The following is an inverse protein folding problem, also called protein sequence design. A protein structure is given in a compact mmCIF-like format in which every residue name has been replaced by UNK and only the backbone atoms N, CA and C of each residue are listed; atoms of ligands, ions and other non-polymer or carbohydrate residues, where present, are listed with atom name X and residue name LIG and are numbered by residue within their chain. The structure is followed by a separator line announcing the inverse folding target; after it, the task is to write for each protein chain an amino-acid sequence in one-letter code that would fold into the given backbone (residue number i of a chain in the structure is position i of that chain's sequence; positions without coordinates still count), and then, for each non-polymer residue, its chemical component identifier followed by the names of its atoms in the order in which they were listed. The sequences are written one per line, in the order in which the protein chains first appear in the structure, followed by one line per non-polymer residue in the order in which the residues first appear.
data_IF_836463223851
#
_entry.id   IF_836463223851
#
_cell.length_a   1.000
_cell.length_b   1.000
_cell.length_c   1.000
_cell.angle_alpha   90.00
_cell.angle_beta   90.00
_cell.angle_gamma   90.00
#
_symmetry.space_group_name_H-M   'P 1'
#
loop_
_entity.id
_entity.type
_entity.pdbx_description
1 polymer ?
#
# COMPACT_ATOMS: atom_id res chain seq x y z
N UNK A 1 23.77 -5.41 -12.18
CA UNK A 1 23.84 -4.15 -10.90
C UNK A 1 24.01 -4.89 -9.87
N UNK A 2 25.25 -4.26 -9.40
CA UNK A 2 26.05 -4.54 -8.27
C UNK A 2 25.15 -3.57 -7.13
N UNK A 3 24.51 -4.24 -6.33
CA UNK A 3 24.09 -3.97 -5.12
C UNK A 3 24.52 -2.60 -4.45
N UNK A 4 24.11 -1.39 -4.06
CA UNK A 4 25.09 -0.35 -3.52
C UNK A 4 23.94 -0.66 -2.11
N UNK A 5 25.23 -1.14 -1.55
CA UNK A 5 25.25 -0.92 0.14
C UNK A 5 25.54 0.50 0.48
N UNK A 6 24.49 1.30 0.63
CA UNK A 6 24.96 2.68 0.71
C UNK A 6 23.94 3.47 2.55
N UNK A 7 24.78 3.83 3.05
CA UNK A 7 24.16 4.74 4.35
C UNK A 7 23.16 5.73 4.21
N UNK A 8 22.34 5.78 4.29
CA UNK A 8 21.35 7.15 4.01
C UNK A 8 20.59 7.88 5.31
N UNK A 9 21.21 8.54 5.20
CA UNK A 9 20.22 9.60 7.05
C UNK A 9 19.42 10.66 6.21
N UNK A 10 18.12 10.11 6.79
CA UNK A 10 16.58 11.42 7.05
C UNK A 10 16.89 11.80 8.24
N UNK A 11 16.60 13.04 7.74
CA UNK A 11 16.48 14.39 9.16
C UNK A 11 15.38 14.98 8.20
N UNK A 12 14.26 14.97 9.27
CA UNK A 12 12.88 15.55 8.95
C UNK A 12 11.79 15.50 10.00
N UNK A 13 11.01 16.88 10.77
CA UNK A 13 10.51 17.15 11.44
C UNK A 13 9.17 16.01 11.34
N UNK A 14 8.54 15.84 10.55
CA UNK A 14 7.05 15.11 10.28
C UNK A 14 7.29 13.91 10.24
N UNK A 15 7.28 13.13 11.47
CA UNK A 15 7.13 11.02 11.89
C UNK A 15 6.75 10.20 10.66
N UNK A 16 5.55 10.84 10.38
CA UNK A 16 5.04 10.00 8.89
C UNK A 16 5.66 10.65 7.86
N UNK A 17 6.16 10.94 7.61
CA UNK A 17 7.38 11.48 6.19
C UNK A 17 8.26 11.11 6.48
N UNK A 18 9.40 10.87 7.27
CA UNK A 18 10.41 9.91 7.74
C UNK A 18 10.09 8.41 7.60
N UNK A 19 8.93 8.28 7.72
CA UNK A 19 8.23 6.67 7.70
C UNK A 19 8.18 6.41 6.64
N UNK A 20 7.53 7.29 5.85
CA UNK A 20 7.30 7.20 4.35
C UNK A 20 8.83 7.35 3.40
N UNK A 21 9.52 7.90 3.53
CA UNK A 21 10.98 7.85 3.20
C UNK A 21 11.48 6.36 3.92
N UNK A 22 11.53 6.41 4.83
CA UNK A 22 12.40 4.85 5.46
C UNK A 22 11.49 3.52 4.30
N UNK A 23 10.83 4.21 4.38
CA UNK A 23 9.70 2.65 3.59
C UNK A 23 10.09 2.43 1.82
N UNK A 24 10.36 3.55 1.68
CA UNK A 24 10.49 3.17 -0.14
C UNK A 24 11.98 3.42 -0.89
N UNK A 25 12.63 3.79 0.62
CA UNK A 25 14.14 3.66 0.29
C UNK A 25 14.69 2.37 0.73
N UNK A 26 14.37 1.56 1.72
CA UNK A 26 14.19 0.40 1.58
C UNK A 26 13.24 -0.75 0.70
N UNK A 27 12.40 -0.26 -0.20
CA UNK A 27 12.00 -0.77 -1.48
C UNK A 27 13.00 -0.66 -2.27
N UNK A 28 13.56 0.44 -2.60
CA UNK A 28 14.38 1.23 -3.52
C UNK A 28 15.84 0.38 -3.74
N UNK A 29 16.27 0.30 -2.68
CA UNK A 29 17.74 -0.30 -2.21
C UNK A 29 17.79 -1.04 -0.91
N UNK A 30 17.07 -2.13 -1.41
CA UNK A 30 17.14 -3.63 -0.05
C UNK A 30 18.52 -3.44 0.70
N UNK A 31 19.35 -3.44 0.25
CA UNK A 31 20.85 -3.24 0.87
C UNK A 31 21.07 -2.03 1.89
N UNK A 32 20.56 -1.12 1.24
CA UNK A 32 20.94 0.42 2.38
C UNK A 32 20.17 -0.07 3.33
N UNK A 33 21.24 0.77 4.67
CA UNK A 33 20.87 1.15 5.94
C UNK A 33 20.76 2.34 5.68
N UNK A 34 19.20 2.60 5.87
CA UNK A 34 18.45 3.81 6.10
C UNK A 34 17.71 4.22 7.79
N UNK A 35 18.71 5.29 8.34
CA UNK A 35 18.57 5.86 9.58
C UNK A 35 17.56 7.23 9.67
N UNK A 36 16.79 6.97 10.55
CA UNK A 36 15.78 8.34 10.44
C UNK A 36 15.69 9.14 11.80
N UNK A 37 16.10 10.43 11.51
CA UNK A 37 16.18 11.64 13.04
C UNK A 37 14.88 12.85 12.53
N UNK A 38 14.58 13.14 14.00
CA UNK A 38 14.00 14.29 14.21
C UNK A 38 15.07 15.47 14.15
N UNK A 39 15.17 16.48 13.77
CA UNK A 39 15.53 17.80 13.56
C UNK A 39 16.64 18.15 14.87
N UNK A 40 15.39 17.76 15.98
CA UNK A 40 15.86 18.05 17.47
C UNK A 40 16.68 17.12 17.67
N UNK A 41 17.00 15.95 17.28
CA UNK A 41 17.87 14.53 17.97
C UNK A 41 19.01 14.80 17.48
N UNK A 42 19.17 15.20 16.09
CA UNK A 42 19.92 15.77 14.97
C UNK A 42 21.16 16.15 15.38
N UNK A 43 22.37 16.07 16.16
CA UNK A 43 23.57 17.40 15.88
C UNK A 43 24.51 17.15 15.21
N UNK A 44 24.42 17.67 14.06
CA UNK A 44 25.49 17.89 12.87
C UNK A 44 26.48 17.71 13.39
N UNK A 45 27.44 18.72 14.40
CA UNK A 45 28.77 18.76 15.39
C UNK A 45 29.13 17.33 15.88
N UNK A 46 28.20 16.69 16.03
CA UNK A 46 28.46 15.02 16.97
C UNK A 46 28.53 14.03 15.47
N UNK A 47 27.86 14.01 14.25
CA UNK A 47 27.81 13.32 13.60
C UNK A 47 29.35 13.53 12.22
N UNK A 48 29.67 14.56 12.48
CA UNK A 48 30.65 15.55 12.24
C UNK A 48 32.08 14.51 13.10
N UNK A 49 32.35 14.72 14.06
CA UNK A 49 32.87 13.82 15.20
C UNK A 49 32.85 12.65 15.16
N UNK A 50 32.31 11.58 14.87
CA UNK A 50 31.97 10.04 14.74
C UNK A 50 32.40 9.84 13.52
N UNK A 51 32.58 10.78 12.43
CA UNK A 51 33.27 10.01 11.41
C UNK A 51 32.36 9.43 10.25
N UNK A 52 31.25 10.24 9.73
CA UNK A 52 31.10 9.76 8.24
C UNK A 52 30.45 8.75 8.25
N UNK A 53 29.67 8.41 9.14
CA UNK A 53 29.07 6.53 8.77
C UNK A 53 27.34 6.64 8.17
N UNK A 54 27.35 8.35 6.71
CA UNK A 54 26.77 8.02 5.87
C UNK A 54 26.93 8.87 4.64
N UNK A 55 26.81 7.95 3.65
CA UNK A 55 26.93 8.33 2.42
C UNK A 55 26.14 9.46 1.39
N UNK A 56 24.96 9.49 2.21
CA UNK A 56 24.12 10.54 1.51
C UNK A 56 23.01 11.07 2.89
N UNK A 57 22.79 12.07 3.02
CA UNK A 57 21.88 13.14 4.11
C UNK A 57 20.51 13.34 2.90
N UNK A 58 19.34 13.21 3.00
CA UNK A 58 17.99 13.70 3.06
C UNK A 58 17.65 14.66 4.14
N UNK A 59 17.68 15.66 3.54
CA UNK A 59 17.31 16.91 4.86
C UNK A 59 16.03 17.48 4.49
N UNK A 60 14.96 17.31 4.99
CA UNK A 60 13.62 17.93 5.30
C UNK A 60 13.89 19.39 5.79
N UNK A 61 13.84 20.57 4.56
CA UNK A 61 13.86 21.78 5.34
C UNK A 61 12.63 22.70 4.72
N UNK A 62 12.07 23.18 5.48
CA UNK A 62 11.26 24.34 5.49
C UNK A 62 11.23 25.74 4.76
N UNK A 63 12.07 26.00 3.32
CA UNK A 63 12.56 27.61 2.97
C UNK A 63 11.16 28.06 2.42
N UNK A 64 10.90 28.55 3.39
CA UNK A 64 9.59 30.06 3.44
C UNK A 64 9.65 30.63 2.13
N UNK A 65 8.35 30.90 1.91
CA UNK A 65 7.70 31.91 0.67
C UNK A 65 7.59 33.42 0.62
N UNK A 66 7.67 33.70 2.01
CA UNK A 66 7.08 35.01 2.60
C UNK A 66 8.36 36.13 2.42
N UNK A 67 8.45 37.50 2.13
CA UNK A 67 9.04 38.21 2.07
C UNK A 67 9.18 38.88 3.67
N UNK A 68 8.71 38.00 4.72
CA UNK A 68 8.67 38.94 6.30
C UNK A 68 8.96 37.56 7.14
N UNK A 69 8.88 36.30 6.37
CA UNK A 69 9.42 35.27 7.38
C UNK A 69 10.70 35.09 7.32
N UNK A 70 11.07 34.01 8.20
CA UNK A 70 13.01 34.26 8.54
C UNK A 70 13.51 33.00 7.37
N UNK A 71 13.49 33.46 6.26
CA UNK A 71 13.80 32.50 5.27
C UNK A 71 14.84 31.74 5.45
N UNK A 72 15.42 30.88 6.12
CA UNK A 72 16.64 31.18 6.98
C UNK A 72 16.81 29.21 7.19
N UNK A 73 15.73 28.78 8.12
CA UNK A 73 16.55 27.98 9.30
C UNK A 73 17.20 26.54 7.72
N UNK A 74 16.20 26.31 7.18
CA UNK A 74 17.03 25.07 6.18
C UNK A 74 17.85 25.80 5.53
N UNK A 75 17.85 27.22 4.89
CA UNK A 75 19.43 27.51 4.24
C UNK A 75 20.20 27.73 5.61
N UNK A 76 19.96 28.10 6.31
CA UNK A 76 21.60 28.49 7.02
C UNK A 76 21.66 27.34 7.75
N UNK A 77 20.90 26.08 8.01
CA UNK A 77 21.63 24.43 8.37
C UNK A 77 22.23 23.78 7.05
N UNK A 78 21.49 23.97 5.81
CA UNK A 78 22.57 24.20 4.87
C UNK A 78 24.36 24.68 4.90
N UNK A 79 24.02 25.81 4.92
CA UNK A 79 25.36 26.68 5.01
C UNK A 79 26.20 26.14 5.63
N UNK A 80 25.82 25.71 7.18
CA UNK A 80 26.55 25.33 8.44
C UNK A 80 26.98 23.79 7.99
N UNK A 81 26.30 23.25 7.84
CA UNK A 81 26.48 22.06 7.28
C UNK A 81 27.41 21.91 5.78
N UNK A 82 27.83 22.54 5.12
CA UNK A 82 28.81 22.99 4.22
C UNK A 82 30.09 23.40 4.45
N UNK A 83 29.88 24.78 5.01
CA UNK A 83 30.95 24.88 6.09
C UNK A 83 32.24 24.16 6.58
N UNK A 84 31.32 22.91 7.24
CA UNK A 84 32.17 21.08 7.43
C UNK A 84 33.32 20.78 6.26
N UNK A 85 34.08 20.42 7.10
CA UNK A 85 35.29 19.98 5.81
C UNK A 85 35.00 18.56 4.92
N UNK A 86 33.62 17.63 5.70
CA UNK A 86 33.46 16.39 4.81
C UNK A 86 32.36 16.11 5.20
N UNK A 87 31.30 17.16 4.43
CA UNK A 87 29.74 16.44 4.71
C UNK A 87 29.34 15.77 3.07
N UNK A 88 28.46 14.10 4.07
CA UNK A 88 27.87 13.72 2.43
C UNK A 88 27.04 14.40 1.53
N UNK A 89 26.85 14.51 0.68
CA UNK A 89 25.76 14.94 -0.37
C UNK A 89 24.75 14.97 0.22
N UNK A 90 23.75 16.17 0.60
CA UNK A 90 22.72 16.34 0.73
C UNK A 90 21.68 16.53 -0.06
N UNK A 91 20.44 15.76 -0.42
CA UNK A 91 19.77 15.95 -0.57
C UNK A 91 18.37 16.96 0.12
N UNK A 92 17.96 17.50 -0.34
CA UNK A 92 16.82 18.98 0.10
C UNK A 92 15.51 18.44 -0.36
N UNK A 93 14.56 18.21 1.05
CA UNK A 93 13.27 18.08 0.57
C UNK A 93 12.29 19.07 1.33
N UNK A 94 11.42 20.15 0.51
CA UNK A 94 10.61 21.05 0.67
C UNK A 94 9.17 20.98 0.47
N UNK A 95 9.03 21.49 1.68
CA UNK A 95 7.18 21.41 1.88
C UNK A 95 6.54 22.12 1.06
N UNK A 96 6.96 23.40 0.65
CA UNK A 96 6.45 24.48 -0.22
C UNK A 96 7.94 25.15 -1.15
N UNK A 97 8.01 24.21 -2.41
CA UNK A 97 9.59 24.73 -3.35
C UNK A 97 8.90 25.13 -4.72
N UNK A 98 9.39 26.45 -4.51
CA UNK A 98 9.63 27.05 -5.56
C UNK A 98 10.93 27.42 -6.52
N UNK A 99 11.24 28.30 -8.04
CA UNK A 99 11.74 27.87 -8.17
C UNK A 99 13.31 28.70 -7.57
N UNK A 100 12.83 29.67 -7.00
CA UNK A 100 13.49 30.85 -6.42
C UNK A 100 14.30 30.02 -4.99
N UNK A 101 13.18 29.19 -4.70
CA UNK A 101 14.12 28.23 -3.56
C UNK A 101 14.87 27.00 -3.90
N UNK A 102 14.64 26.10 -4.86
CA UNK A 102 15.43 25.43 -5.33
C UNK A 102 16.69 25.92 -5.68
N UNK A 103 16.94 26.97 -6.33
CA UNK A 103 18.32 28.13 -6.81
C UNK A 103 18.91 28.29 -5.90
N UNK A 104 18.43 28.53 -4.62
CA UNK A 104 18.82 29.37 -3.71
C UNK A 104 20.10 27.80 -3.10
N UNK A 105 19.03 26.22 -2.83
CA UNK A 105 19.46 25.05 -2.06
C UNK A 105 20.37 24.96 -2.63
N UNK A 106 20.17 24.55 -4.60
CA UNK A 106 21.43 24.16 -5.00
C UNK A 106 23.18 25.33 -5.05
N UNK A 107 22.70 26.69 -5.10
CA UNK A 107 23.76 27.26 -4.43
C UNK A 107 24.41 27.15 -3.10
N UNK A 108 23.81 27.01 -2.62
CA UNK A 108 23.88 26.23 -1.06
C UNK A 108 24.97 25.52 -0.83
N UNK A 109 24.56 24.37 -1.73
CA UNK A 109 25.66 23.61 -1.96
C UNK A 109 24.59 21.73 -1.66
N UNK A 110 23.33 22.07 -1.80
CA UNK A 110 22.49 20.98 -2.03
C UNK A 110 22.77 20.02 -3.35
N UNK A 111 22.98 18.80 -3.33
CA UNK A 111 22.98 17.49 -4.39
C UNK A 111 22.03 17.78 -5.46
N UNK A 112 20.53 18.19 -4.84
CA UNK A 112 19.94 18.06 -5.54
C UNK A 112 18.40 19.13 -4.78
N UNK A 113 17.23 18.90 -5.52
CA UNK A 113 16.43 19.64 -4.36
C UNK A 113 15.02 19.12 -4.71
N UNK A 114 14.35 18.65 -3.68
CA UNK A 114 13.03 17.89 -4.62
C UNK A 114 11.70 18.60 -3.71
N UNK A 115 10.85 18.94 -4.37
CA UNK A 115 9.18 19.85 -3.65
C UNK A 115 8.50 18.53 -3.17
N UNK A 116 8.33 18.21 -1.67
CA UNK A 116 7.86 16.87 -1.01
C UNK A 116 6.29 16.46 -1.98
N UNK A 117 5.70 17.62 -2.44
CA UNK A 117 4.45 17.77 -2.71
C UNK A 117 4.41 16.89 -4.73
N UNK A 118 5.73 16.98 -4.79
CA UNK A 118 5.96 16.29 -6.40
C UNK A 118 6.95 15.24 -6.11
N UNK A 119 7.24 15.16 -4.99
CA UNK A 119 8.09 13.19 -4.63
C UNK A 119 7.54 12.18 -4.89
N UNK A 120 7.97 11.61 -6.01
CA UNK A 120 7.57 10.42 -6.21
C UNK A 120 8.52 8.91 -6.24
N UNK A 121 8.94 8.10 -5.83
CA UNK A 121 9.65 6.98 -5.30
C UNK A 121 10.75 6.74 -6.65
N UNK A 122 10.54 6.92 -7.54
CA UNK A 122 11.30 6.86 -8.86
C UNK A 122 12.12 7.90 -9.09
N UNK A 123 11.41 8.98 -8.77
CA UNK A 123 12.01 10.86 -8.51
C UNK A 123 13.09 10.79 -7.72
N UNK A 124 12.85 10.30 -6.61
CA UNK A 124 14.03 10.03 -5.29
C UNK A 124 15.03 9.54 -5.80
N UNK A 125 14.62 7.77 -6.29
CA UNK A 125 15.66 6.93 -6.59
C UNK A 125 16.83 7.97 -7.88
N UNK A 126 15.63 8.59 -8.97
CA UNK A 126 16.92 9.22 -9.91
C UNK A 126 18.07 10.24 -9.30
N UNK A 127 17.45 10.66 -8.22
CA UNK A 127 18.15 12.00 -7.57
C UNK A 127 19.39 10.92 -6.50
N UNK A 128 18.85 9.96 -6.05
CA UNK A 128 19.81 9.25 -4.98
C UNK A 128 21.13 8.54 -6.19
N UNK A 129 20.51 8.13 -7.15
CA UNK A 129 21.32 7.21 -8.08
C UNK A 129 22.44 8.53 -8.67
N UNK A 130 21.70 9.26 -8.95
CA UNK A 130 22.92 10.37 -9.58
C UNK A 130 23.53 10.91 -8.15
N UNK A 131 23.31 10.98 -6.78
CA UNK A 131 23.97 10.93 -5.63
C UNK A 131 25.31 10.05 -5.62
N UNK A 132 24.61 8.71 -5.64
CA UNK A 132 25.77 7.95 -5.25
C UNK A 132 26.98 7.45 -6.09
N UNK A 133 26.12 7.71 -7.34
CA UNK A 133 27.33 7.68 -8.90
C UNK A 133 28.36 8.92 -8.48
N UNK A 134 28.29 9.92 -7.89
CA UNK A 134 29.10 10.88 -7.66
C UNK A 134 30.04 10.48 -6.82
N UNK A 135 29.92 9.71 -5.59
CA UNK A 135 30.17 9.60 -4.78
C UNK A 135 31.70 8.03 -5.55
N UNK A 136 32.92 8.83 -5.36
CA UNK A 136 33.63 7.59 -6.15
C UNK A 136 33.91 6.67 -4.61
N UNK A 137 34.25 5.24 -5.51
CA UNK A 137 34.22 4.66 -4.45
C UNK A 137 35.97 4.72 -4.16
N UNK A 138 35.84 5.20 -2.90
CA UNK A 138 37.10 5.52 -2.07
C UNK A 138 37.22 4.37 -1.02
N UNK A 139 38.48 4.20 -1.75
CA UNK A 139 39.04 2.66 -1.07
C UNK A 139 38.48 1.65 0.10
N UNK A 140 37.90 0.87 -0.06
CA UNK A 140 37.28 0.31 1.91
C UNK A 140 38.10 -0.21 2.22
N UNK A 141 39.14 0.65 2.80
CA UNK A 141 39.64 0.59 4.27
C UNK A 141 38.69 0.92 5.29
N UNK A 142 37.83 -0.02 5.76
CA UNK A 142 37.03 0.22 6.85
C UNK A 142 37.87 0.66 8.28
N UNK A 143 37.66 1.71 8.42
CA UNK A 143 37.74 2.17 9.97
C UNK A 143 36.78 1.35 10.94
N UNK A 144 37.78 1.10 12.05
CA UNK A 144 36.78 -0.27 12.83
C UNK A 144 36.41 0.92 13.39
N UNK A 145 34.85 0.76 13.52
CA UNK A 145 33.43 1.80 14.44
C UNK A 145 32.74 0.15 14.25
N UNK A 146 33.34 -1.02 15.55
CA UNK A 146 32.14 -1.48 16.16
C UNK A 146 32.10 -0.41 17.36
N UNK A 147 30.85 -0.27 17.68
CA UNK A 147 30.29 -0.24 19.32
C UNK A 147 30.19 -1.65 19.58
N UNK A 148 30.78 -1.83 20.59
CA UNK A 148 30.95 -3.28 21.33
C UNK A 148 29.38 -2.70 22.04
N UNK A 149 28.45 -2.94 21.95
CA UNK A 149 27.32 -2.79 22.79
C UNK A 149 27.78 -4.55 23.84
N UNK A 150 28.17 -4.19 24.58
CA UNK A 150 28.86 -5.39 25.34
C UNK A 150 27.01 -6.09 25.48
N UNK A 151 26.67 -7.07 25.47
CA UNK A 151 26.13 -7.92 26.27
C UNK A 151 25.93 -7.69 27.59
N UNK A 152 25.55 -7.38 28.39
CA UNK A 152 25.21 -7.23 29.81
C UNK A 152 23.67 -8.00 30.05
N UNK A 153 23.85 -9.18 29.63
CA UNK A 153 22.82 -10.36 30.28
C UNK A 153 23.22 -10.04 31.94
N UNK A 154 22.16 -9.19 32.24
CA UNK A 154 22.02 -9.12 33.72
C UNK A 154 20.72 -10.02 34.11
N UNK A 155 20.99 -11.75 34.87
CA UNK A 155 20.18 -12.12 35.00
C UNK A 155 19.82 -11.28 36.02
N UNK A 156 18.52 -10.79 36.04
CA UNK A 156 16.90 -10.83 36.63
C UNK A 156 16.51 -11.73 37.39
N UNK A 157 16.59 -12.78 38.62
CA UNK A 157 16.09 -13.40 38.92
C UNK A 157 14.38 -13.16 39.11
N UNK A 158 13.91 -14.10 38.75
CA UNK A 158 12.59 -14.12 38.76
C UNK A 158 12.12 -14.24 40.32
N UNK A 159 11.66 -13.38 40.68
CA UNK A 159 10.56 -13.17 42.22
C UNK A 159 9.46 -13.28 41.62
N UNK A 160 8.56 -14.19 42.10
CA UNK A 160 6.85 -14.28 41.66
C UNK A 160 6.42 -12.92 41.84
N UNK A 161 5.22 -12.46 41.52
CA UNK A 161 4.66 -11.08 41.88
C UNK A 161 3.20 -11.72 42.97
N UNK A 162 4.05 -10.73 44.06
CA UNK A 162 2.67 -10.74 44.93
C UNK A 162 1.47 -10.29 44.57
N UNK A 163 0.33 -10.76 45.38
CA UNK A 163 -1.46 -10.51 44.36
C UNK A 163 -1.29 -8.73 45.39
N UNK A 164 -1.51 -8.05 44.47
CA UNK A 164 -1.90 -6.63 44.57
C UNK A 164 -3.23 -6.61 44.14
N UNK A 165 -3.89 -6.75 45.82
CA UNK A 165 -5.83 -6.45 45.54
C UNK A 165 -6.23 -5.53 44.70
N UNK A 166 -7.18 -5.81 43.79
CA UNK A 166 -7.69 -4.83 42.99
C UNK A 166 -8.70 -3.86 43.56
N UNK A 167 -8.52 -2.80 43.61
CA UNK A 167 -9.58 -2.01 43.96
C UNK A 167 -11.07 -2.44 43.14
N UNK A 168 -12.20 -2.43 43.71
CA UNK A 168 -13.34 -3.06 43.11
C UNK A 168 -13.88 -1.76 42.67
N UNK A 169 -13.41 -1.17 41.25
CA UNK A 169 -14.00 -0.34 40.25
C UNK A 169 -15.00 -0.93 39.54
N UNK A 170 -16.21 -0.72 39.35
CA UNK A 170 -16.97 -0.29 38.89
C UNK A 170 -17.06 -0.88 37.07
N UNK A 171 -17.69 -1.76 36.85
CA UNK A 171 -18.10 -2.63 35.68
C UNK A 171 -18.88 -1.47 35.20
N UNK A 172 -18.62 -0.54 34.31
CA UNK A 172 -19.09 0.15 33.47
C UNK A 172 -19.36 -1.08 32.48
N UNK A 173 -20.31 -1.62 32.15
CA UNK A 173 -21.14 -2.53 30.92
C UNK A 173 -20.69 -1.13 29.81
N UNK A 174 -19.33 -1.74 29.21
CA UNK A 174 -19.44 -0.65 27.87
C UNK A 174 -20.06 -1.73 26.68
N UNK A 175 -21.25 -1.28 26.60
CA UNK A 175 -22.01 -1.34 25.83
C UNK A 175 -21.99 -0.57 24.46
N UNK A 176 -21.50 -2.07 23.17
CA UNK A 176 -21.02 -1.78 22.21
C UNK A 176 -21.86 -0.82 21.64
N UNK A 177 -21.21 0.63 20.96
CA UNK A 177 -22.13 1.83 20.39
C UNK A 177 -22.76 1.31 19.81
N UNK A 178 -24.38 1.97 19.59
CA UNK A 178 -25.36 0.94 19.24
C UNK A 178 -25.10 2.01 17.67
N UNK A 179 -25.25 1.01 16.68
CA UNK A 179 -24.91 1.27 15.02
C UNK A 179 -26.24 2.50 15.50
N UNK A 180 -25.81 3.49 14.13
CA UNK A 180 -26.28 4.35 14.17
C UNK A 180 -27.32 4.13 13.19
N UNK A 181 -28.57 5.48 13.86
CA UNK A 181 -30.21 4.69 13.05
C UNK A 181 -30.02 5.50 11.90
N UNK A 182 -29.93 5.04 10.53
CA UNK A 182 -30.07 5.48 9.29
C UNK A 182 -31.42 5.32 8.89
N UNK A 183 -32.08 6.28 8.45
CA UNK A 183 -33.31 6.18 8.25
C UNK A 183 -33.90 5.17 6.98
N UNK A 184 -34.85 4.06 6.80
CA UNK A 184 -35.41 3.91 5.72
C UNK A 184 -34.40 2.41 6.01
N UNK A 185 -33.92 2.16 6.74
CA UNK A 185 -32.68 0.63 7.39
C UNK A 185 -33.16 0.25 8.40
N UNK A 186 -33.13 -1.22 8.67
CA UNK A 186 -33.68 -2.04 9.69
C UNK A 186 -32.18 -2.79 9.95
N UNK A 187 -31.62 -2.48 10.91
CA UNK A 187 -30.28 -3.28 11.42
C UNK A 187 -30.40 -4.31 11.89
N UNK A 188 -30.45 -5.71 11.12
CA UNK A 188 -30.65 -7.16 12.28
C UNK A 188 -29.37 -7.55 12.70
N UNK A 189 -28.46 -7.59 12.06
CA UNK A 189 -26.84 -8.04 13.02
C UNK A 189 -25.84 -7.17 12.11
N UNK A 190 -24.47 -7.25 12.33
CA UNK A 190 -23.01 -7.02 11.99
C UNK A 190 -22.61 -8.33 11.28
N UNK A 191 -22.44 -8.16 9.82
CA UNK A 191 -21.70 -9.00 8.97
C UNK A 191 -20.66 -9.07 8.81
N UNK A 192 -19.64 -7.66 8.83
CA UNK A 192 -18.52 -7.90 8.67
C UNK A 192 -18.10 -6.21 9.41
N UNK A 193 -16.20 -6.35 9.27
CA UNK A 193 -16.22 -5.43 10.06
C UNK A 193 -14.23 -4.90 9.20
N UNK A 194 -14.34 -3.85 8.85
CA UNK A 194 -13.03 -3.62 8.51
C UNK A 194 -11.87 -2.53 9.62
N UNK A 195 -11.12 -2.23 9.41
CA UNK A 195 -10.54 -0.82 10.29
C UNK A 195 -11.43 0.42 9.92
N UNK A 196 -11.85 0.53 8.71
CA UNK A 196 -12.63 2.21 8.77
C UNK A 196 -14.39 1.55 8.92
N UNK A 197 -14.68 0.74 8.29
CA UNK A 197 -16.45 0.76 8.58
C UNK A 197 -16.73 -0.78 8.81
N UNK A 198 -17.98 -0.85 9.66
CA UNK A 198 -19.10 -1.89 9.68
C UNK A 198 -19.89 -1.74 8.83
N UNK A 199 -19.89 -3.79 8.62
CA UNK A 199 -21.02 -3.72 7.92
C UNK A 199 -22.33 -4.48 8.09
N UNK A 200 -23.37 -4.55 8.57
CA UNK A 200 -24.15 -4.83 8.97
C UNK A 200 -25.30 -5.55 7.84
N UNK A 201 -26.12 -6.85 8.09
CA UNK A 201 -27.12 -6.67 7.51
C UNK A 201 -28.30 -6.42 8.07
N UNK A 202 -28.96 -5.50 6.81
CA UNK A 202 -30.40 -4.65 7.29
C UNK A 202 -31.69 -4.55 5.67
N UNK A 203 -32.88 -5.06 6.85
CA UNK A 203 -33.56 -4.55 5.79
C UNK A 203 -34.14 -3.39 5.66
N UNK A 204 -34.59 -3.43 4.46
CA UNK A 204 -34.69 -2.25 4.13
C UNK A 204 -36.38 -1.99 3.88
N UNK A 205 -37.21 -0.99 3.82
CA UNK A 205 -38.53 -0.68 3.75
C UNK A 205 -38.60 -0.79 2.12
N UNK A 206 -38.12 0.11 1.43
CA UNK A 206 -37.99 0.39 0.41
C UNK A 206 -38.07 -1.18 -0.50
N UNK A 207 -37.03 -1.92 -0.59
CA UNK A 207 -36.54 -2.92 -1.23
C UNK A 207 -37.39 -4.48 -0.89
N UNK A 208 -37.84 -4.15 -0.27
CA UNK A 208 -38.76 -5.71 0.25
C UNK A 208 -37.68 -7.09 0.35
N UNK A 209 -36.09 -6.47 0.34
CA UNK A 209 -34.71 -7.41 0.85
C UNK A 209 -33.93 -7.20 1.21
N UNK A 210 -33.15 -8.04 2.22
CA UNK A 210 -31.94 -8.15 3.02
C UNK A 210 -31.36 -7.28 1.61
N UNK A 211 -29.78 -6.22 2.78
CA UNK A 211 -29.31 -6.11 2.06
C UNK A 211 -28.00 -5.77 2.61
N UNK A 212 -26.38 -5.20 2.47
CA UNK A 212 -25.61 -5.11 3.03
C UNK A 212 -25.49 -4.04 3.36
N UNK A 213 -25.19 -3.26 4.44
CA UNK A 213 -25.40 -1.77 4.81
C UNK A 213 -23.65 -1.33 5.64
N UNK A 214 -22.76 -0.94 5.05
CA UNK A 214 -21.57 -0.54 5.03
C UNK A 214 -21.57 1.04 5.60
N UNK A 215 -21.03 0.87 6.86
CA UNK A 215 -20.90 2.33 7.91
C UNK A 215 -19.35 2.92 8.27
N UNK A 216 -19.45 3.45 7.77
CA UNK A 216 -17.89 4.29 8.49
C UNK A 216 -17.78 4.25 9.83
N UNK A 217 -16.62 3.66 10.21
CA UNK A 217 -16.00 3.83 11.83
C UNK A 217 -16.00 5.17 12.48
N UNK A 218 -16.04 6.66 11.77
CA UNK A 218 -15.33 7.68 12.12
C UNK A 218 -16.29 8.35 11.40
N UNK A 219 -16.56 9.35 12.37
CA UNK A 219 -17.71 10.87 11.70
C UNK A 219 -17.00 11.76 10.85
N UNK A 220 -17.29 11.80 9.59
CA UNK A 220 -16.74 12.71 8.67
C UNK A 220 -16.71 13.70 8.94
N UNK A 221 -15.88 14.41 9.18
CA UNK A 221 -15.34 16.48 9.34
C UNK A 221 -15.34 16.32 7.76
N UNK A 222 -15.68 17.43 6.91
CA UNK A 222 -16.26 18.19 5.93
C UNK A 222 -16.40 17.27 4.28
N UNK A 223 -16.40 18.18 3.76
CA UNK A 223 -17.02 17.60 2.46
C UNK A 223 -16.57 16.92 1.68
N UNK A 224 -16.87 15.92 1.10
CA UNK A 224 -16.03 14.75 -0.26
C UNK A 224 -15.66 15.91 -0.77
N UNK A 225 -14.44 15.31 -1.66
CA UNK A 225 -14.10 16.29 -2.58
C UNK A 225 -14.74 16.15 -4.00
N UNK A 226 -14.81 17.05 -5.27
CA UNK A 226 -15.82 16.60 -6.05
C UNK A 226 -15.08 14.89 -6.98
N UNK A 227 -14.02 14.70 -6.74
CA UNK A 227 -12.97 13.92 -7.34
C UNK A 227 -13.68 12.61 -6.98
N UNK A 228 -13.83 12.56 -5.95
CA UNK A 228 -14.56 11.27 -5.08
C UNK A 228 -16.10 10.65 -5.41
N UNK A 229 -16.82 12.23 -5.30
CA UNK A 229 -18.32 12.20 -5.91
C UNK A 229 -18.56 11.77 -7.21
N UNK A 230 -17.46 11.71 -8.49
CA UNK A 230 -17.54 11.43 -9.72
C UNK A 230 -17.58 10.40 -9.75
N UNK A 231 -16.12 9.14 -8.97
CA UNK A 231 -16.09 8.52 -9.26
C UNK A 231 -16.60 7.50 -8.75
N UNK A 232 -17.38 7.82 -7.70
CA UNK A 232 -18.62 7.03 -7.36
C UNK A 232 -19.36 7.13 -8.02
N UNK A 233 -19.67 8.01 -8.46
CA UNK A 233 -21.31 7.99 -9.73
C UNK A 233 -20.72 7.44 -10.74
N UNK A 234 -19.35 6.60 -11.00
CA UNK A 234 -19.13 6.10 -12.26
C UNK A 234 -19.04 5.03 -12.15
N UNK A 235 -19.50 4.46 -10.29
CA UNK A 235 -19.42 2.37 -10.27
C UNK A 235 -20.95 2.87 -10.43
N UNK A 236 -21.68 3.40 -9.69
CA UNK A 236 -22.74 3.35 -9.95
C UNK A 236 -23.58 3.54 -11.19
N UNK A 237 -22.73 4.17 -12.13
CA UNK A 237 -23.53 4.06 -13.77
C UNK A 237 -23.32 2.71 -14.45
N UNK A 238 -22.10 1.70 -13.65
CA UNK A 238 -21.76 0.71 -14.27
C UNK A 238 -23.35 -0.79 -13.71
N UNK A 239 -23.96 -0.80 -14.89
CA UNK A 239 -25.43 -1.55 -14.50
C UNK A 239 -24.57 -2.90 -15.12
N UNK A 240 -23.87 -3.60 -14.16
CA UNK A 240 -23.60 -5.13 -14.84
C UNK A 240 -23.25 -5.96 -13.77
N UNK A 241 -24.17 -7.39 -14.14
CA UNK A 241 -23.96 -8.23 -12.57
C UNK A 241 -22.54 -8.74 -12.40
N UNK A 242 -21.37 -8.28 -13.22
CA UNK A 242 -20.61 -8.47 -12.75
C UNK A 242 -20.11 -7.55 -11.60
N UNK A 243 -20.67 -6.12 -11.20
CA UNK A 243 -20.23 -5.38 -10.31
C UNK A 243 -21.76 -4.96 -9.00
N UNK A 244 -21.10 -4.85 -7.57
CA UNK A 244 -21.92 -4.76 -6.77
C UNK A 244 -23.26 -3.94 -7.01
N UNK A 245 -24.02 -4.31 -6.77
CA UNK A 245 -25.43 -2.92 -7.22
C UNK A 245 -25.21 -2.41 -5.84
N UNK A 246 -25.02 -1.10 -6.06
CA UNK A 246 -25.33 -0.03 -5.24
C UNK A 246 -27.11 0.50 -4.84
N UNK A 247 -27.71 0.95 -3.49
CA UNK A 247 -29.21 1.27 -3.85
C UNK A 247 -29.13 2.49 -3.24
N UNK A 248 -28.09 3.11 -2.18
CA UNK A 248 -28.84 4.01 -1.31
C UNK A 248 -26.91 4.51 -1.06
N UNK A 249 -26.56 5.30 -0.56
CA UNK A 249 -25.75 6.51 0.26
C UNK A 249 -25.80 7.67 0.54
N UNK A 250 -25.08 7.76 1.74
CA UNK A 250 -25.48 9.08 2.14
C UNK A 250 -24.83 9.50 3.39
N UNK A 251 -24.65 10.31 4.67
CA UNK A 251 -24.43 10.41 5.76
C UNK A 251 -25.76 10.57 6.55
N UNK A 252 -25.71 9.64 8.16
CA UNK A 252 -26.35 10.03 9.38
C UNK A 252 -25.85 9.50 10.21
N UNK A 253 -26.14 10.55 11.34
CA UNK A 253 -25.45 10.89 12.19
C UNK A 253 -24.00 11.45 12.32
N UNK A 254 -23.58 12.21 11.32
CA UNK A 254 -22.56 12.44 10.93
C UNK A 254 -21.03 10.81 9.96
N UNK A 255 -21.81 9.95 10.21
CA UNK A 255 -21.19 8.54 10.20
C UNK A 255 -21.61 8.31 8.06
N UNK A 256 -20.59 8.03 7.35
CA UNK A 256 -20.95 7.86 6.10
C UNK A 256 -21.65 6.14 6.00
N UNK A 257 -22.72 5.88 5.06
CA UNK A 257 -23.26 4.93 4.57
C UNK A 257 -23.30 4.30 3.23
N UNK A 258 -22.97 2.99 2.63
CA UNK A 258 -23.47 2.88 1.71
C UNK A 258 -24.36 1.39 1.83
N UNK A 259 -25.25 1.69 1.16
CA UNK A 259 -26.66 0.22 1.06
C UNK A 259 -26.35 -0.29 -0.33
N UNK A 260 -26.07 -1.62 -0.15
CA UNK A 260 -25.48 -2.48 -1.68
C UNK A 260 -25.99 -3.88 -1.16
N UNK A 261 -26.16 -4.62 -2.38
CA UNK A 261 -26.76 -6.29 -2.53
C UNK A 261 -25.82 -7.07 -1.09
N UNK A 262 -26.71 -7.80 -0.75
CA UNK A 262 -25.94 -8.81 0.33
C UNK A 262 -26.15 -10.02 -0.36
N UNK A 263 -24.84 -10.98 -0.33
CA UNK A 263 -24.41 -12.13 -0.70
C UNK A 263 -24.33 -12.95 0.46
N UNK A 264 -25.45 -13.84 0.63
CA UNK A 264 -25.67 -14.91 1.64
C UNK A 264 -24.35 -15.83 0.87
N UNK A 265 -23.53 -15.91 0.15
CA UNK A 265 -22.87 -17.31 -0.57
C UNK A 265 -21.40 -16.68 0.16
N UNK A 266 -21.18 -15.23 0.27
CA UNK A 266 -19.94 -15.19 0.88
C UNK A 266 -18.76 -14.71 -0.32
N UNK A 267 -18.03 -14.68 0.28
CA UNK A 267 -16.70 -14.36 -0.48
C UNK A 267 -15.81 -15.30 -0.90
N UNK A 268 -14.86 -14.86 -2.33
CA UNK A 268 -13.95 -15.90 -2.56
C UNK A 268 -13.28 -16.43 -1.58
N UNK A 269 -12.75 -15.60 -0.60
CA UNK A 269 -11.55 -15.92 0.34
C UNK A 269 -12.36 -17.31 1.36
N UNK A 270 -13.60 -17.05 1.69
CA UNK A 270 -14.22 -18.50 2.46
C UNK A 270 -14.42 -19.53 1.73
N UNK A 271 -14.69 -19.28 0.09
CA UNK A 271 -14.48 -20.12 -0.64
C UNK A 271 -13.14 -21.28 -1.19
N UNK A 272 -12.46 -20.35 -0.76
CA UNK A 272 -10.84 -20.54 -0.85
C UNK A 272 -10.45 -21.50 0.48
N UNK A 273 -10.77 -21.50 1.36
CA UNK A 273 -10.68 -22.16 2.68
C UNK A 273 -11.20 -23.76 2.86
N UNK A 274 -11.81 -24.06 2.03
CA UNK A 274 -12.15 -25.57 1.72
C UNK A 274 -11.50 -26.37 0.43
N UNK A 275 -10.02 -25.69 0.28
CA UNK A 275 -9.71 -25.92 -0.95
C UNK A 275 -10.27 -25.25 -2.13
N UNK A 276 -9.37 -25.61 -3.29
CA UNK A 276 -9.87 -25.30 -4.51
C UNK A 276 -9.18 -26.31 -5.49
N UNK A 277 -9.75 -27.14 -6.37
CA UNK A 277 -9.47 -28.05 -7.47
C UNK A 277 -8.78 -26.96 -8.64
N UNK A 278 -7.69 -27.27 -9.14
CA UNK A 278 -6.82 -26.33 -10.24
C UNK A 278 -7.74 -25.85 -11.26
N UNK A 279 -8.98 -27.12 -11.67
CA UNK A 279 -9.53 -26.53 -12.63
C UNK A 279 -10.65 -25.45 -12.64
N UNK A 280 -11.18 -25.68 -11.13
CA UNK A 280 -11.94 -24.47 -10.73
C UNK A 280 -11.54 -23.18 -10.66
N UNK A 281 -10.31 -23.30 -9.60
CA UNK A 281 -8.93 -21.79 -9.69
C UNK A 281 -9.03 -21.31 -11.20
N UNK A 282 -8.95 -22.00 -11.96
CA UNK A 282 -8.75 -21.30 -13.61
C UNK A 282 -10.09 -20.75 -14.14
N UNK A 283 -11.65 -21.03 -13.48
CA UNK A 283 -12.84 -20.86 -13.76
C UNK A 283 -13.36 -19.83 -12.98
N UNK A 284 -12.50 -19.20 -11.85
CA UNK A 284 -12.90 -18.14 -11.30
C UNK A 284 -11.51 -17.52 -11.77
N UNK A 285 -10.61 -17.44 -12.23
CA UNK A 285 -10.17 -16.76 -13.03
C UNK A 285 -10.32 -15.87 -13.98
N UNK A 286 -11.18 -16.78 -14.62
CA UNK A 286 -11.55 -16.61 -16.20
C UNK A 286 -12.74 -15.14 -15.63
N UNK A 287 -13.54 -15.93 -15.16
CA UNK A 287 -14.69 -14.61 -14.12
C UNK A 287 -14.33 -13.68 -13.87
N UNK A 288 -13.35 -13.67 -12.78
CA UNK A 288 -12.86 -12.43 -12.58
C UNK A 288 -12.47 -11.65 -13.57
N UNK A 289 -11.31 -12.05 -14.23
CA UNK A 289 -11.32 -11.68 -15.44
C UNK A 289 -12.35 -11.16 -16.32
N UNK A 290 -13.48 -11.45 -16.28
CA UNK A 290 -14.57 -10.83 -17.06
C UNK A 290 -15.04 -10.02 -16.13
N UNK A 291 -15.18 -9.86 -14.94
CA UNK A 291 -15.82 -8.77 -14.10
C UNK A 291 -14.66 -7.75 -14.46
N UNK A 292 -13.57 -8.08 -14.43
CA UNK A 292 -12.34 -6.73 -14.49
C UNK A 292 -12.43 -6.06 -16.33
N UNK A 293 -12.99 -7.07 -16.57
CA UNK A 293 -13.33 -6.21 -18.22
C UNK A 293 -14.50 -5.62 -18.05
N UNK A 294 -15.08 -5.51 -17.73
CA UNK A 294 -16.31 -4.86 -17.47
C UNK A 294 -16.24 -3.66 -16.89
N UNK A 295 -15.22 -3.65 -15.86
CA UNK A 295 -14.80 -2.06 -14.82
C UNK A 295 -14.05 -1.24 -15.91
N UNK A 296 -13.17 -1.94 -16.60
CA UNK A 296 -12.01 -1.25 -17.30
C UNK A 296 -12.31 -0.73 -18.90
N UNK A 297 -13.76 -1.24 -19.15
CA UNK A 297 -14.45 -0.53 -20.27
C UNK A 297 -14.97 0.46 -19.75
N UNK A 298 -15.30 0.79 -18.61
CA UNK A 298 -16.21 1.81 -18.10
C UNK A 298 -15.19 2.84 -17.73
N UNK A 299 -13.53 2.90 -18.07
CA UNK A 299 -13.12 3.57 -17.44
C UNK A 299 -11.96 3.67 -16.03
N UNK A 300 -12.90 2.64 -15.49
CA UNK A 300 -12.44 2.40 -13.93
C UNK A 300 -11.52 1.27 -13.83
N UNK A 301 -10.74 1.57 -12.59
CA UNK A 301 -10.04 0.59 -11.78
C UNK A 301 -10.35 0.02 -10.80
N UNK A 302 -10.33 -1.13 -10.03
CA UNK A 302 -10.47 -2.00 -8.58
C UNK A 302 -9.67 -1.47 -7.97
N UNK A 303 -8.00 -1.05 -7.91
CA UNK A 303 -7.01 -0.91 -7.23
C UNK A 303 -7.18 -1.37 -5.72
N UNK A 304 -8.40 -2.88 -5.38
CA UNK A 304 -7.73 -3.11 -4.03
C UNK A 304 -8.79 -4.34 -4.37
N UNK A 305 -8.14 -5.16 -5.46
CA UNK A 305 -8.73 -6.91 -5.92
C UNK A 305 -7.87 -7.51 -4.96
N UNK A 306 -8.92 -8.36 -4.35
CA UNK A 306 -8.57 -9.54 -3.32
C UNK A 306 -9.45 -10.08 -3.04
N UNK A 307 -9.46 -11.82 -2.60
CA UNK A 307 -10.24 -12.46 -1.98
C UNK A 307 -11.80 -12.06 -1.15
N UNK A 308 -11.76 -11.29 -0.73
CA UNK A 308 -12.42 -10.35 0.57
C UNK A 308 -13.73 -9.49 -0.65
N UNK A 309 -13.25 -8.76 -1.65
CA UNK A 309 -13.47 -8.42 -2.64
C UNK A 309 -14.62 -8.71 -3.75
N UNK A 310 -14.22 -10.09 -4.00
CA UNK A 310 -14.65 -10.99 -5.15
C UNK A 310 -15.94 -11.98 -3.90
N UNK A 311 -17.50 -11.09 -4.63
CA UNK A 311 -18.63 -11.91 -3.52
C UNK A 311 -18.64 -12.94 -5.21
N UNK A 312 -19.75 -13.99 -4.17
CA UNK A 312 -20.56 -14.95 -4.67
C UNK A 312 -21.54 -14.94 -4.76
N UNK A 313 -22.32 -15.07 -6.38
CA UNK A 313 -23.79 -15.20 -6.13
C UNK A 313 -23.79 -17.08 -6.83
N UNK A 314 -24.85 -17.32 -6.98
CA UNK A 314 -25.60 -19.18 -7.69
C UNK A 314 -24.81 -19.03 -9.01
N UNK A 315 -23.96 -20.73 -9.24
CA UNK A 315 -23.26 -21.14 -9.68
C UNK A 315 -21.84 -20.23 -10.41
N UNK A 316 -21.46 -19.92 -9.16
CA UNK A 316 -20.16 -19.36 -8.77
C UNK A 316 -19.98 -18.14 -9.58
N UNK A 317 -21.28 -17.04 -10.07
CA UNK A 317 -21.05 -16.26 -10.59
C UNK A 317 -19.95 -14.81 -9.89
N UNK A 318 -19.10 -14.21 -10.28
CA UNK A 318 -18.66 -13.23 -9.44
C UNK A 318 -19.18 -11.97 -9.34
N UNK A 319 -18.87 -11.25 -7.93
CA UNK A 319 -19.54 -9.51 -8.32
C UNK A 319 -17.90 -9.33 -7.61
N UNK A 320 -17.80 -7.93 -8.24
CA UNK A 320 -16.74 -7.32 -7.77
C UNK A 320 -17.25 -6.07 -6.65
N UNK A 321 -16.43 -6.12 -5.59
CA UNK A 321 -17.25 -5.36 -4.71
C UNK A 321 -16.13 -4.37 -4.20
N UNK A 322 -16.54 -3.53 -2.96
CA UNK A 322 -15.25 -2.28 -2.68
C UNK A 322 -14.29 -2.22 -3.75
N UNK A 323 -14.36 -0.98 -4.42
CA UNK A 323 -13.52 -0.55 -5.40
C UNK A 323 -12.65 0.44 -4.55
N UNK A 324 -11.68 0.82 -4.76
CA UNK A 324 -10.42 1.66 -4.01
C UNK A 324 -10.99 3.10 -3.71
N UNK A 325 -11.84 3.32 -3.54
CA UNK A 325 -12.96 4.82 -3.33
C UNK A 325 -11.59 5.49 -2.36
N UNK A 326 -11.54 4.79 -1.06
CA UNK A 326 -11.11 5.33 -0.13
C UNK A 326 -9.55 5.59 -0.29
N UNK A 327 -8.83 5.37 -1.54
CA UNK A 327 -7.24 5.40 -1.98
C UNK A 327 -7.47 6.66 -2.91
N UNK A 328 -8.53 7.03 -3.04
CA UNK A 328 -8.98 8.45 -3.42
C UNK A 328 -9.07 9.35 -3.02
N UNK A 329 -10.10 9.57 -2.09
CA UNK A 329 -10.21 10.42 -1.18
C UNK A 329 -9.16 10.84 0.10
N UNK A 330 -7.74 10.25 0.34
CA UNK A 330 -6.91 10.46 0.58
C UNK A 330 -5.67 11.06 -0.66
N UNK A 331 -6.24 11.66 -1.68
CA UNK A 331 -5.78 12.19 -2.95
C UNK A 331 -4.52 11.47 -3.39
N UNK A 332 -4.25 11.12 -4.82
CA UNK A 332 -3.57 10.58 -5.09
C UNK A 332 -2.36 11.05 -4.72
N UNK A 333 -1.74 11.82 -3.77
CA UNK A 333 -0.31 12.24 -2.85
C UNK A 333 -0.57 12.22 -1.90
N UNK A 334 -1.35 11.97 -1.02
CA UNK A 334 -1.45 11.54 0.58
C UNK A 334 -1.15 10.06 0.98
N UNK A 335 -2.02 9.23 0.12
CA UNK A 335 -2.53 7.95 0.91
C UNK A 335 -0.84 7.04 1.09
N UNK A 336 0.34 7.59 0.51
CA UNK A 336 2.29 7.44 1.16
C UNK A 336 2.64 7.87 2.17
N UNK A 337 1.73 9.43 1.85
CA UNK A 337 2.51 10.50 3.14
C UNK A 337 2.29 10.41 4.77
N UNK A 338 0.94 9.27 5.09
CA UNK A 338 0.79 9.07 6.20
C UNK A 338 1.18 8.18 6.96
N UNK A 339 2.17 6.98 6.08
CA UNK A 339 3.19 6.66 7.18
C UNK A 339 2.40 4.65 7.21
N UNK A 340 1.25 4.73 7.38
CA UNK A 340 -0.13 4.10 7.47
C UNK A 340 -0.24 3.05 6.57
N UNK A 341 0.19 2.38 6.51
CA UNK A 341 -0.06 0.99 4.97
C UNK A 341 -1.38 0.66 5.24
N UNK A 342 -2.15 1.39 4.30
CA UNK A 342 -3.59 1.61 4.36
C UNK A 342 -3.80 -0.16 3.28
N UNK A 343 -4.47 -1.09 4.01
CA UNK A 343 -4.69 -2.49 3.02
C UNK A 343 -4.02 -3.33 3.22
N UNK A 344 -4.62 -4.60 2.70
CA UNK A 344 -3.60 -5.64 2.17
C UNK A 344 -2.69 -5.75 1.82
N UNK A 345 -1.01 -5.46 2.41
CA UNK A 345 0.11 -5.26 0.80
C UNK A 345 -0.20 -6.50 0.49
N UNK A 346 -0.48 -7.44 0.54
CA UNK A 346 -0.23 -8.92 -0.36
C UNK A 346 -1.00 -9.12 -1.67
N UNK A 347 -1.62 -8.72 -1.93
CA UNK A 347 -2.36 -8.17 -3.31
C UNK A 347 -1.91 -6.54 -4.17
N UNK A 348 -1.18 -6.36 -3.56
CA UNK A 348 -0.83 -5.03 -4.19
C UNK A 348 0.23 -5.23 -5.41
N UNK A 349 0.13 -4.80 -6.65
CA UNK A 349 1.19 -4.43 -8.23
C UNK A 349 2.20 -3.45 -6.96
N UNK A 350 3.51 -3.76 -8.02
CA UNK A 350 4.80 -3.15 -7.82
C UNK A 350 4.19 -1.73 -7.93
N UNK A 351 3.71 -1.41 -8.77
CA UNK A 351 3.40 0.09 -8.90
C UNK A 351 2.90 0.88 -7.86
N UNK A 352 2.09 -0.10 -7.30
CA UNK A 352 0.90 0.58 -6.26
C UNK A 352 1.85 0.60 -5.02
N UNK A 353 2.57 -0.13 -4.45
CA UNK A 353 3.64 0.33 -3.63
C UNK A 353 4.30 0.76 -3.63
N UNK A 354 4.74 1.46 -4.96
CA UNK A 354 5.84 2.15 -5.23
C UNK A 354 5.23 3.63 -5.85
N UNK A 355 3.21 3.80 -5.62
CA UNK A 355 2.91 5.39 -5.77
C UNK A 355 3.10 5.38 -6.82
N UNK A 356 2.90 4.85 -7.94
CA UNK A 356 3.01 4.97 -9.66
C UNK A 356 1.71 5.24 -10.11
N UNK A 357 1.46 5.95 -11.13
CA UNK A 357 -0.02 5.89 -11.81
C UNK A 357 -0.11 4.57 -12.11
N UNK A 358 -1.20 4.17 -11.79
CA UNK A 358 -1.75 3.11 -12.68
C UNK A 358 -2.53 2.91 -13.54
N UNK A 359 -2.61 2.11 -14.15
CA UNK A 359 -3.62 1.10 -15.35
C UNK A 359 -4.29 -0.10 -14.80
N UNK A 360 -5.11 -0.32 -15.96
CA UNK A 360 -5.59 -1.74 -15.63
C UNK A 360 -4.73 -3.27 -15.41
N UNK A 361 -3.58 -3.19 -15.85
CA UNK A 361 -2.70 -4.13 -16.09
C UNK A 361 -2.12 -4.05 -14.16
N UNK A 362 -2.54 -3.23 -13.58
CA UNK A 362 -2.29 -3.20 -11.93
C UNK A 362 -3.43 -4.20 -11.65
N UNK A 363 -4.56 -4.06 -11.58
CA UNK A 363 -5.61 -5.50 -11.35
C UNK A 363 -5.31 -6.29 -11.96
N UNK A 364 -4.78 -6.53 -13.06
CA UNK A 364 -4.51 -7.77 -13.32
C UNK A 364 -3.19 -8.66 -12.89
N UNK A 365 -2.29 -7.99 -12.08
CA UNK A 365 -1.25 -8.74 -11.34
C UNK A 365 -1.68 -8.84 -10.01
N UNK A 366 -2.89 -8.20 -9.26
CA UNK A 366 -3.64 -8.37 -7.97
C UNK A 366 -4.33 -9.67 -8.38
N UNK A 367 -4.98 -9.59 -9.78
CA UNK A 367 -5.66 -10.94 -9.68
C UNK A 367 -4.63 -12.61 -9.75
N UNK A 368 -3.47 -12.19 -10.79
CA UNK A 368 -2.65 -13.06 -10.45
C UNK A 368 -2.01 -13.28 -9.03
N UNK A 369 -1.76 -12.70 -8.36
CA UNK A 369 -1.53 -13.62 -6.91
C UNK A 369 -3.07 -13.85 -5.92
N UNK A 370 -4.26 -13.61 -6.67
CA UNK A 370 -5.51 -14.04 -6.17
C UNK A 370 -5.06 -15.38 -6.96
N UNK A 371 -4.80 -15.61 -7.97
CA UNK A 371 -5.18 -16.89 -8.62
C UNK A 371 -3.78 -18.16 -8.37
N UNK A 372 -2.63 -17.70 -7.87
CA UNK A 372 -1.39 -17.91 -7.21
C UNK A 372 -1.94 -18.58 -5.88
N UNK A 373 -2.76 -17.73 -5.06
CA UNK A 373 -3.09 -18.38 -3.72
C UNK A 373 -4.69 -19.07 -3.99
N UNK A 374 -5.49 -19.69 -5.07
CA UNK A 374 -6.51 -20.19 -5.27
C UNK A 374 -5.40 -21.89 -5.92
N UNK A 375 -4.50 -21.83 -6.49
CA UNK A 375 -4.08 -22.59 -6.80
C UNK A 375 -2.82 -23.30 -5.76
N UNK A 376 -2.50 -22.91 -4.98
CA UNK A 376 -1.54 -23.11 -4.15
C UNK A 376 -1.81 -23.68 -2.55
N UNK A 377 -3.03 -22.53 -2.13
CA UNK A 377 -3.70 -22.09 -0.84
C UNK A 377 -2.17 -21.59 0.17
N UNK A 378 -1.58 -20.83 -0.69
CA UNK A 378 -0.54 -19.88 -0.17
C UNK A 378 -0.15 -19.03 -1.03
N UNK A 379 -0.41 -17.31 -0.45
CA UNK A 379 0.51 -16.25 -0.91
C UNK A 379 1.99 -16.33 -1.90
N UNK A 380 1.69 -15.76 -3.18
CA UNK A 380 2.98 -15.44 -3.64
C UNK A 380 3.98 -14.75 -2.68
N UNK A 381 3.46 -13.78 -1.73
CA UNK A 381 4.50 -13.52 -1.03
C UNK A 381 4.05 -13.02 0.03
N UNK A 382 4.84 -13.41 1.33
CA UNK A 382 4.56 -12.98 2.66
C UNK A 382 6.25 -12.84 3.28
N UNK A 383 5.99 -12.28 4.70
CA UNK A 383 7.07 -11.40 5.40
C UNK A 383 6.39 -11.26 6.98
N UNK A 384 7.38 -10.46 7.86
CA UNK A 384 6.98 -10.82 9.08
C UNK A 384 6.30 -9.11 9.25
N UNK A 385 6.49 -8.36 8.49
CA UNK A 385 5.66 -6.72 7.90
C UNK A 385 5.61 -6.83 6.75
N UNK A 386 4.53 -5.82 6.90
CA UNK A 386 3.86 -4.87 5.52
C UNK A 386 5.09 -4.39 4.17
N UNK A 387 6.17 -3.74 4.94
CA UNK A 387 7.33 -3.66 4.47
C UNK A 387 7.68 -4.37 3.48
N UNK A 388 7.90 -5.52 3.94
CA UNK A 388 8.83 -7.36 3.17
C UNK A 388 8.31 -7.52 2.69
N UNK A 389 6.68 -7.79 1.98
CA UNK A 389 5.37 -8.12 1.72
C UNK A 389 5.51 -7.20 0.32
N UNK A 390 5.65 -5.63 0.31
CA UNK A 390 5.68 -4.97 -0.28
C UNK A 390 7.10 -4.75 -1.15
N UNK A 391 8.19 -5.13 -0.70
CA UNK A 391 9.82 -5.28 -1.11
C UNK A 391 9.46 -6.56 -1.95
N UNK A 392 9.23 -7.49 -1.55
CA UNK A 392 9.01 -8.97 -2.82
C UNK A 392 7.75 -9.08 -3.84
N UNK A 393 6.81 -7.74 -4.12
CA UNK A 393 6.21 -7.51 -4.68
C UNK A 393 6.88 -6.61 -6.35
N UNK A 394 7.63 -6.01 -5.75
CA UNK A 394 8.67 -4.93 -6.38
C UNK A 394 9.57 -5.92 -6.49
N UNK A 395 10.33 -6.20 -5.95
CA UNK A 395 11.67 -7.34 -6.23
C UNK A 395 11.99 -8.50 -6.27
N UNK A 396 11.29 -9.01 -5.61
CA UNK A 396 11.48 -11.00 -5.52
C UNK A 396 11.11 -11.31 -6.89
N UNK A 397 11.36 -12.05 -7.61
CA UNK A 397 10.54 -13.05 -8.59
C UNK A 397 9.62 -13.70 -7.92
N UNK A 398 8.47 -13.72 -8.66
CA UNK A 398 7.46 -15.38 -8.06
C UNK A 398 8.02 -16.27 -8.28
N UNK A 399 7.31 -17.23 -7.04
CA UNK A 399 7.75 -18.65 -6.81
C UNK A 399 7.34 -19.23 -7.95
N UNK A 400 8.07 -20.70 -7.69
CA UNK A 400 7.56 -21.37 -8.99
C UNK A 400 6.54 -22.28 -8.64
N UNK A 401 5.64 -22.97 -9.82
CA UNK A 401 4.72 -23.54 -8.78
C UNK A 401 4.97 -24.65 -8.90
N UNK A 402 4.27 -25.72 -8.02
CA UNK A 402 4.65 -26.93 -7.91
C UNK A 402 4.60 -27.60 -9.51
N UNK A 403 5.41 -28.98 -9.44
CA UNK A 403 5.43 -29.59 -11.06
C UNK A 403 3.99 -29.95 -11.26
N UNK A 404 3.13 -30.37 -10.57
CA UNK A 404 1.46 -30.85 -10.79
C UNK A 404 0.55 -29.73 -11.49
N UNK A 405 1.44 -28.13 -11.37
CA UNK A 405 0.65 -26.89 -11.98
C UNK A 405 1.59 -26.20 -12.65
N UNK A 406 2.56 -27.18 -13.68
CA UNK A 406 3.39 -26.50 -14.53
C UNK A 406 2.73 -26.36 -15.65
N UNK A 407 1.65 -26.63 -15.97
CA UNK A 407 0.74 -25.81 -17.04
C UNK A 407 0.41 -24.49 -16.42
N UNK A 408 0.58 -24.25 -16.19
CA UNK A 408 -0.09 -22.35 -15.70
C UNK A 408 0.73 -21.69 -15.11
N UNK A 409 2.14 -22.01 -15.42
CA UNK A 409 3.37 -21.24 -15.37
C UNK A 409 3.46 -20.43 -16.16
N UNK A 410 3.58 -20.32 -17.13
CA UNK A 410 3.22 -19.55 -18.62
C UNK A 410 2.29 -17.91 -17.76
N UNK A 411 0.83 -18.78 -17.81
CA UNK A 411 0.07 -17.85 -17.52
C UNK A 411 0.66 -16.78 -16.10
N UNK A 412 1.19 -17.81 -14.87
CA UNK A 412 1.08 -17.15 -13.48
C UNK A 412 2.48 -15.81 -13.96
N UNK A 413 3.31 -16.27 -15.17
CA UNK A 413 4.43 -15.35 -15.03
C UNK A 413 4.27 -14.36 -15.96
N UNK A 414 3.30 -14.53 -16.77
CA UNK A 414 2.99 -13.04 -17.16
C UNK A 414 2.09 -12.43 -16.38
N UNK A 415 0.92 -12.79 -15.71
CA UNK A 415 0.63 -12.06 -14.63
C UNK A 415 1.14 -11.52 -13.38
N UNK A 416 1.86 -11.97 -12.31
CA UNK A 416 3.09 -11.92 -11.91
C UNK A 416 4.15 -11.04 -12.71
N UNK A 417 4.71 -10.71 -13.75
CA UNK A 417 5.89 -9.36 -14.32
C UNK A 417 5.99 -8.52 -13.30
N UNK A 418 7.07 -8.58 -12.94
CA UNK A 418 7.48 -6.71 -12.32
C UNK A 418 7.21 -5.84 -13.32
N UNK A 419 7.36 -5.68 -14.50
CA UNK A 419 7.16 -4.98 -15.75
C UNK A 419 5.59 -4.84 -15.51
N UNK A 420 4.99 -4.21 -15.88
CA UNK A 420 4.19 -4.11 -16.17
C UNK A 420 3.55 -4.45 -18.14
N UNK A 421 4.69 -3.67 -18.48
CA UNK A 421 4.73 -4.09 -20.00
C UNK A 421 4.40 -5.22 -20.56
N UNK A 422 5.23 -6.14 -19.71
CA UNK A 422 5.51 -7.14 -20.09
C UNK A 422 4.40 -8.59 -19.61
N UNK A 423 3.11 -7.78 -19.11
CA UNK A 423 1.99 -8.15 -18.28
C UNK A 423 1.09 -8.80 -19.66
N UNK A 424 -0.10 -9.08 -19.36
CA UNK A 424 -1.33 -8.76 -20.37
C UNK A 424 -1.71 -7.17 -20.33
N UNK A 425 -2.17 -7.24 -21.40
CA UNK A 425 -2.38 -5.56 -21.91
C UNK A 425 -3.70 -5.52 -21.27
N UNK A 426 -4.82 -6.77 -21.29
CA UNK A 426 -6.21 -6.59 -21.09
C UNK A 426 -6.70 -7.84 -20.40
N UNK A 427 -8.03 -7.38 -20.16
CA UNK A 427 -8.88 -8.41 -18.93
C UNK A 427 -9.24 -9.76 -19.67
N UNK A 428 -9.60 -9.33 -21.41
CA UNK A 428 -9.61 -10.19 -22.47
C UNK A 428 -8.87 -10.45 -23.04
N UNK A 429 -7.22 -10.67 -23.03
CA UNK A 429 -6.14 -11.43 -22.87
C UNK A 429 -6.09 -12.20 -21.99
N UNK A 430 -6.33 -12.18 -20.55
CA UNK A 430 -5.97 -13.23 -19.37
C UNK A 430 -7.61 -14.01 -19.77
N UNK A 431 -8.43 -13.80 -20.73
CA UNK A 431 -9.85 -14.75 -20.85
C UNK A 431 -9.43 -15.59 -22.32
N UNK A 432 -8.97 -14.99 -23.06
CA UNK A 432 -8.58 -15.83 -24.21
C UNK A 432 -7.34 -17.30 -23.66
N UNK A 433 -6.26 -16.89 -22.84
CA UNK A 433 -5.47 -17.63 -22.38
C UNK A 433 -6.06 -18.70 -21.70
N UNK A 434 -7.12 -17.92 -20.41
CA UNK A 434 -7.84 -19.40 -20.07
C UNK A 434 -8.37 -19.99 -20.27
N UNK A 435 -9.17 -19.51 -21.37
CA UNK A 435 -9.76 -20.78 -22.31
C UNK A 435 -8.85 -21.48 -23.41
N UNK A 436 -7.67 -20.67 -23.91
CA UNK A 436 -6.41 -21.95 -24.49
C UNK A 436 -6.22 -23.13 -23.43
N UNK A 437 -6.16 -22.86 -22.27
CA UNK A 437 -5.49 -23.80 -21.48
C UNK A 437 -6.45 -24.85 -20.97
N UNK A 438 -7.91 -24.67 -21.43
CA UNK A 438 -9.12 -25.42 -21.09
C UNK A 438 -9.17 -26.03 -21.99
N UNK A 439 -8.98 -25.68 -23.29
CA UNK A 439 -9.27 -26.62 -24.76
C UNK A 439 -8.09 -27.39 -24.82
N UNK A 440 -6.74 -27.40 -24.52
CA UNK A 440 -5.68 -28.06 -24.53
C UNK A 440 -5.57 -29.24 -23.69
N UNK A 441 -6.16 -29.16 -22.24
CA UNK A 441 -7.11 -30.50 -22.01
C UNK A 441 -7.73 -31.55 -22.27
N UNK A 442 -9.06 -30.79 -23.41
CA UNK A 442 -9.67 -31.75 -24.04
C UNK A 442 -9.23 -32.15 -25.08
N UNK A 443 -8.30 -32.23 -25.92
CA UNK A 443 -7.57 -32.68 -26.55
C UNK A 443 -6.53 -33.26 -26.05
N UNK A 444 -5.85 -34.03 -25.31
CA UNK A 444 -5.00 -34.54 -24.25
C UNK A 444 -5.56 -35.70 -23.73
N UNK A 445 -6.89 -35.51 -23.15
CA UNK A 445 -7.91 -36.66 -22.68
C UNK A 445 -8.72 -37.27 -23.54
N UNK A 446 -8.94 -36.80 -25.00
CA UNK A 446 -9.23 -37.51 -25.95
C UNK A 446 -8.60 -38.54 -26.93
N UNK A 447 -6.93 -38.01 -26.81
CA UNK A 447 -6.42 -38.64 -27.26
C UNK A 447 -5.38 -40.04 -26.04
N UNK A 448 -6.33 -40.69 -25.31
CA UNK A 448 -5.86 -41.43 -24.09
C UNK A 448 -6.98 -42.24 -23.94
#
# INVERSE_FOLDING_TARGET
MTAVSARILVVDRDPKYREWLRLHLGILYPEATVSTLAPEEWDAGKDAEEGHCHDTLILGADFGSGPDEPRSEGLRLLRRLQAGETVPPIIVLAERGDELAAVQAIRAGAADYLPKRLLRPLRLKASLDEVLRRIEPRGREAPACAPDIGQTTREVAEQPPEAVSRPAALLTSSRAPEPPRIADYTITRKIGESEKAVVYLAASDRLASEIALKVSKVPREGRATQALEREYQAILAVHDPAVVRIFDHGTAGGYEYLAMEYFPLGDLKMRMQVGMPDSEALKFLEKIAAALAVVHRAGLLHRDLKPPNVMLRDNDNVVLIDFGLARLLEGTHNSTYTGVLRGSPYYMSPEQAMGEKLDPRSDLYSLGVIFHEMLTGRKPFTGASAMEVLQQHVNTPPPRLPASLSRYASLMARLLSKRRESRFGTAEEVIAACVALRNGRRRTSSAA
#
